data_IF_606577818901
#
_entry.id   IF_606577818901
#
_cell.length_a   1.000
_cell.length_b   1.000
_cell.length_c   1.000
_cell.angle_alpha   90.00
_cell.angle_beta   90.00
_cell.angle_gamma   90.00
#
_symmetry.space_group_name_H-M   'P 1'
#
loop_
_entity.id
_entity.type
_entity.pdbx_description
1 polymer ?
#
# COMPACT_ATOMS: atom_id res chain seq x y z
N UNK A 1 -3.50 15.98 -20.40
CA UNK A 1 -2.19 15.65 -19.87
C UNK A 1 -1.25 16.89 -19.66
N UNK A 2 -0.71 17.08 -18.35
CA UNK A 2 -0.05 17.98 -17.93
C UNK A 2 0.86 17.44 -17.46
N UNK A 3 2.37 17.95 -16.93
CA UNK A 3 3.43 18.04 -16.32
C UNK A 3 3.14 16.90 -15.50
N UNK A 4 4.34 16.29 -14.82
CA UNK A 4 3.98 14.88 -13.58
C UNK A 4 4.44 16.39 -12.89
N UNK A 5 4.60 15.48 -11.09
CA UNK A 5 4.56 16.27 -10.18
C UNK A 5 6.17 15.52 -10.08
N UNK A 6 7.13 16.18 -9.43
CA UNK A 6 8.47 16.10 -8.88
C UNK A 6 8.88 16.42 -7.59
N UNK A 7 8.93 15.45 -6.90
CA UNK A 7 8.92 15.56 -5.13
C UNK A 7 7.94 16.41 -4.79
N UNK A 8 7.80 17.97 -4.35
CA UNK A 8 6.76 18.65 -3.94
C UNK A 8 6.40 19.44 -4.77
N UNK A 9 6.68 19.59 -5.74
CA UNK A 9 6.77 20.64 -7.04
C UNK A 9 4.88 19.75 -7.97
N UNK A 10 4.00 20.06 -7.90
CA UNK A 10 3.11 20.13 -9.02
C UNK A 10 2.62 21.03 -9.76
N UNK A 11 3.04 21.10 -10.48
CA UNK A 11 3.27 22.67 -11.60
C UNK A 11 1.75 22.12 -12.65
N UNK A 12 1.63 21.31 -12.85
CA UNK A 12 0.82 20.82 -13.55
C UNK A 12 0.85 21.40 -15.23
N UNK A 13 1.85 21.66 -16.02
CA UNK A 13 2.03 22.49 -16.91
C UNK A 13 1.41 21.71 -18.45
N UNK A 14 0.31 22.22 -19.08
CA UNK A 14 -0.12 21.67 -20.08
C UNK A 14 0.97 21.15 -20.75
N UNK A 15 0.94 19.55 -21.64
CA UNK A 15 1.99 19.19 -22.49
C UNK A 15 1.49 18.60 -23.54
N UNK A 16 0.21 19.20 -24.24
CA UNK A 16 -0.32 18.73 -25.28
C UNK A 16 0.29 20.03 -26.31
N UNK A 17 -0.19 18.98 -27.81
CA UNK A 17 0.64 20.19 -29.21
C UNK A 17 -0.62 21.13 -29.09
N UNK A 18 -0.12 22.56 -29.43
CA UNK A 18 -1.12 23.66 -29.77
C UNK A 18 -1.42 24.06 -30.69
N UNK A 19 -2.60 24.39 -31.02
CA UNK A 19 -3.20 24.50 -32.11
C UNK A 19 -2.43 24.83 -33.51
N UNK A 20 -0.90 25.72 -32.94
CA UNK A 20 -0.67 26.18 -34.42
C UNK A 20 1.08 25.33 -34.62
N UNK A 21 1.14 24.72 -33.27
CA UNK A 21 2.33 23.21 -33.74
C UNK A 21 2.25 22.16 -34.58
N UNK A 22 2.29 22.52 -35.63
CA UNK A 22 2.32 21.32 -37.08
C UNK A 22 3.33 20.39 -36.61
N UNK A 23 3.27 18.95 -37.28
CA UNK A 23 3.77 18.12 -37.40
C UNK A 23 3.74 17.03 -37.14
N UNK A 24 4.29 15.77 -36.78
CA UNK A 24 3.77 14.49 -36.04
C UNK A 24 3.90 14.60 -34.72
N UNK A 25 3.07 13.98 -34.09
CA UNK A 25 2.87 14.22 -32.52
C UNK A 25 2.93 12.76 -32.04
N UNK A 26 3.58 12.29 -31.18
CA UNK A 26 3.06 10.89 -30.60
C UNK A 26 2.85 11.48 -28.88
N UNK A 27 2.64 10.36 -28.15
CA UNK A 27 2.69 9.99 -27.04
C UNK A 27 3.55 9.01 -25.84
N UNK A 28 4.23 9.19 -24.90
CA UNK A 28 4.83 8.57 -24.01
C UNK A 28 3.46 8.32 -22.89
N UNK A 29 2.77 7.36 -22.69
CA UNK A 29 1.48 7.44 -21.67
C UNK A 29 2.21 6.67 -20.34
N UNK A 30 1.51 6.14 -19.22
CA UNK A 30 2.03 5.67 -18.06
C UNK A 30 1.06 4.47 -17.63
N UNK A 31 0.55 3.56 -17.88
CA UNK A 31 -0.39 3.03 -16.64
C UNK A 31 0.22 2.22 -15.44
N UNK A 32 1.53 2.70 -15.48
CA UNK A 32 2.51 2.13 -14.24
C UNK A 32 3.47 3.12 -14.43
N UNK A 33 3.96 3.52 -12.77
CA UNK A 33 5.68 4.64 -13.17
C UNK A 33 5.85 4.34 -11.76
N UNK A 34 7.06 4.39 -11.29
CA UNK A 34 7.77 4.71 -9.71
C UNK A 34 8.07 5.84 -9.90
N UNK A 35 7.95 6.66 -8.61
CA UNK A 35 7.85 7.43 -8.38
C UNK A 35 8.53 7.99 -6.52
N UNK A 36 8.71 7.03 -6.31
CA UNK A 36 9.20 6.99 -4.73
C UNK A 36 8.46 7.98 -3.51
N UNK A 37 7.14 7.94 -4.44
CA UNK A 37 6.37 8.37 -3.39
C UNK A 37 5.03 7.83 -3.23
N UNK A 38 4.10 7.55 -4.28
CA UNK A 38 2.68 7.04 -4.08
C UNK A 38 2.07 6.41 -5.11
N UNK A 39 2.94 5.80 -6.12
CA UNK A 39 2.71 5.55 -7.57
C UNK A 39 2.78 3.92 -7.38
N UNK A 40 1.67 3.25 -7.98
CA UNK A 40 1.95 1.96 -8.50
C UNK A 40 2.63 1.10 -8.88
N UNK A 41 3.15 0.12 -8.43
CA UNK A 41 4.42 -0.70 -9.52
C UNK A 41 4.03 -2.10 -9.26
N UNK A 42 3.56 -2.42 -8.81
CA UNK A 42 2.90 -3.77 -8.14
C UNK A 42 1.83 -4.04 -8.07
N UNK A 43 0.87 -2.67 -8.35
CA UNK A 43 -0.65 -3.05 -8.84
C UNK A 43 -1.05 -2.38 -9.30
N UNK A 44 -2.63 -2.59 -9.81
CA UNK A 44 -2.82 -1.84 -11.10
C UNK A 44 -2.96 -0.48 -10.77
N UNK A 45 -3.35 0.35 -11.72
CA UNK A 45 -4.00 1.88 -12.35
C UNK A 45 -4.71 2.61 -11.03
N UNK A 46 -4.46 3.32 -9.97
CA UNK A 46 -5.01 3.45 -8.56
C UNK A 46 -6.30 4.35 -9.61
N UNK A 47 -6.68 4.77 -10.31
CA UNK A 47 -7.51 5.44 -10.75
C UNK A 47 -8.42 5.25 -11.73
N UNK A 48 -9.71 5.27 -11.86
CA UNK A 48 -10.81 5.01 -12.93
C UNK A 48 -10.32 4.93 -14.65
N UNK A 49 -10.68 3.91 -15.12
CA UNK A 49 -10.46 4.00 -16.56
C UNK A 49 -10.43 4.88 -17.01
N UNK A 50 -12.05 5.68 -16.95
CA UNK A 50 -12.31 7.00 -17.58
C UNK A 50 -11.51 7.71 -17.58
N UNK A 51 -10.18 7.73 -16.37
CA UNK A 51 -9.43 9.11 -16.58
C UNK A 51 -8.15 8.38 -17.87
N UNK A 52 -7.92 7.15 -18.52
CA UNK A 52 -7.02 6.79 -19.09
C UNK A 52 -7.53 7.54 -20.26
N UNK A 53 -9.23 7.01 -20.76
CA UNK A 53 -10.33 7.77 -21.52
C UNK A 53 -10.09 9.26 -22.02
N UNK A 54 -10.44 9.61 -20.90
CA UNK A 54 -10.57 11.47 -20.91
C UNK A 54 -9.01 11.81 -21.16
N UNK A 55 -7.60 11.18 -20.87
CA UNK A 55 -6.91 11.84 -21.20
C UNK A 55 -5.80 11.61 -22.30
N UNK A 56 -6.40 10.05 -22.95
CA UNK A 56 -5.87 9.87 -24.20
C UNK A 56 -7.05 10.44 -25.52
N UNK A 57 -8.17 10.35 -25.11
CA UNK A 57 -9.44 11.21 -26.13
C UNK A 57 -8.58 12.94 -26.15
N UNK A 58 -8.38 14.04 -25.17
CA UNK A 58 -7.99 14.78 -25.01
C UNK A 58 -6.75 14.97 -25.80
N UNK A 59 -5.58 14.13 -26.07
CA UNK A 59 -4.62 14.10 -26.96
C UNK A 59 -4.47 13.77 -28.10
N UNK A 60 -5.47 12.87 -28.73
CA UNK A 60 -6.17 12.47 -29.60
C UNK A 60 -6.30 13.43 -30.96
N UNK A 61 -7.12 14.17 -29.90
CA UNK A 61 -7.54 15.75 -30.54
C UNK A 61 -6.83 16.50 -30.84
N UNK A 62 -5.96 16.65 -29.76
CA UNK A 62 -4.91 17.38 -30.19
C UNK A 62 -3.69 17.26 -31.44
N UNK A 63 -3.76 16.28 -32.03
CA UNK A 63 -2.87 15.40 -32.92
C UNK A 63 -2.31 15.32 -32.23
N UNK A 64 -2.17 14.60 -30.94
CA UNK A 64 -0.74 13.40 -30.52
C UNK A 64 -1.10 12.16 -31.10
N UNK A 65 -0.91 11.38 -32.45
CA UNK A 65 -1.58 10.59 -32.74
C UNK A 65 -1.16 9.77 -33.82
N UNK A 66 0.26 10.09 -33.86
CA UNK A 66 1.42 9.30 -34.77
C UNK A 66 1.87 7.99 -34.00
N UNK A 67 2.32 8.26 -32.77
CA UNK A 67 2.45 6.77 -32.07
C UNK A 67 2.17 7.18 -30.60
N UNK A 68 2.00 5.50 -30.32
CA UNK A 68 1.47 5.54 -28.58
C UNK A 68 2.17 4.55 -28.07
N UNK A 69 3.41 5.21 -27.40
CA UNK A 69 4.58 3.99 -26.68
C UNK A 69 3.53 4.28 -24.95
N UNK A 70 3.76 2.84 -24.48
CA UNK A 70 3.05 2.60 -23.02
C UNK A 70 3.77 2.42 -22.10
N UNK A 71 4.35 3.04 -21.63
CA UNK A 71 5.26 2.25 -19.91
C UNK A 71 4.33 1.34 -19.06
N UNK A 72 4.54 -0.18 -19.72
CA UNK A 72 3.54 -1.37 -18.90
C UNK A 72 4.00 -1.87 -17.78
N UNK A 73 5.28 -1.37 -17.45
CA UNK A 73 5.93 -1.74 -16.25
C UNK A 73 6.02 -3.30 -16.14
N UNK A 74 5.50 -4.29 -14.84
CA UNK A 74 5.94 -5.88 -15.18
C UNK A 74 4.41 -6.68 -15.75
N UNK A 75 3.73 -5.47 -16.67
CA UNK A 75 2.45 -6.02 -17.46
C UNK A 75 1.09 -6.82 -16.84
N UNK A 76 1.90 -8.03 -16.15
CA UNK A 76 0.63 -8.82 -15.11
C UNK A 76 -0.03 -7.64 -14.16
N UNK A 77 0.19 -6.76 -13.83
CA UNK A 77 -0.39 -6.24 -12.69
C UNK A 77 -1.48 -5.12 -13.41
N UNK A 78 -1.15 -4.93 -14.63
CA UNK A 78 -1.90 -4.10 -15.79
C UNK A 78 -2.95 -4.19 -16.71
N UNK A 79 -2.79 -5.34 -16.81
CA UNK A 79 -3.28 -6.26 -17.86
C UNK A 79 -4.57 -5.13 -18.65
N UNK A 80 -5.59 -5.36 -17.78
CA UNK A 80 -6.44 -4.02 -18.32
C UNK A 80 -6.09 -3.05 -18.52
N UNK A 81 -5.68 -2.20 -18.16
CA UNK A 81 -4.99 -0.88 -18.42
C UNK A 81 -4.74 -1.25 -19.68
N UNK A 82 -3.86 -1.63 -19.98
CA UNK A 82 -3.34 -1.95 -21.36
C UNK A 82 -3.87 -2.17 -22.14
N UNK A 83 -5.03 -3.37 -21.74
CA UNK A 83 -6.19 -3.89 -23.08
C UNK A 83 -6.85 -2.27 -23.28
N UNK A 84 -7.27 -1.94 -22.60
CA UNK A 84 -8.22 -0.08 -23.05
C UNK A 84 -7.67 0.27 -23.31
N UNK A 85 -6.07 0.35 -23.14
CA UNK A 85 -5.01 1.65 -23.79
C UNK A 85 -5.21 1.36 -25.50
N UNK A 86 -4.66 -0.03 -25.46
CA UNK A 86 -4.92 -0.64 -26.65
C UNK A 86 -6.10 -0.53 -27.35
N UNK A 87 -6.80 -0.41 -26.94
CA UNK A 87 -8.40 -0.17 -27.33
C UNK A 87 -9.08 1.10 -27.81
N UNK A 88 -8.09 2.00 -26.88
CA UNK A 88 -8.55 3.06 -27.37
C UNK A 88 -7.89 3.94 -28.50
N UNK A 89 -6.56 3.25 -28.69
CA UNK A 89 -5.27 3.74 -29.61
C UNK A 89 -6.00 2.65 -30.98
N UNK A 90 -6.85 2.00 -31.20
CA UNK A 90 -7.55 1.41 -32.42
C UNK A 90 -8.34 2.28 -32.78
N UNK A 91 -9.50 2.31 -31.67
CA UNK A 91 -10.51 2.86 -32.02
C UNK A 91 -10.92 4.85 -32.15
N UNK A 92 -10.03 5.16 -31.25
CA UNK A 92 -9.83 6.82 -30.60
C UNK A 92 -11.05 7.16 -29.47
N UNK A 93 -11.94 6.15 -29.48
CA UNK A 93 -12.86 6.35 -28.78
C UNK A 93 -13.42 4.58 -28.24
N UNK A 94 -13.22 4.34 -27.04
CA UNK A 94 -13.30 3.32 -26.57
C UNK A 94 -14.67 3.45 -25.60
N UNK A 95 -15.52 2.88 -25.27
CA UNK A 95 -16.43 2.46 -23.90
C UNK A 95 -16.18 1.49 -23.24
N UNK A 96 -15.90 2.36 -22.31
CA UNK A 96 -15.35 1.11 -20.74
C UNK A 96 -15.96 0.20 -20.20
N UNK A 97 -17.40 0.47 -20.20
CA UNK A 97 -17.74 -0.80 -19.78
C UNK A 97 -17.88 -1.73 -21.04
N UNK A 98 -18.39 -2.00 -22.10
CA UNK A 98 -17.78 -2.85 -22.79
C UNK A 98 -16.93 -3.47 -23.27
N UNK A 99 -15.62 -2.52 -22.88
CA UNK A 99 -14.07 -3.03 -22.85
C UNK A 99 -14.21 -3.93 -21.60
N UNK A 100 -14.60 -3.55 -20.18
CA UNK A 100 -14.15 -4.41 -19.23
C UNK A 100 -15.08 -5.66 -19.30
N UNK A 101 -16.30 -5.59 -19.78
CA UNK A 101 -17.42 -6.96 -19.86
C UNK A 101 -16.34 -7.72 -21.34
N UNK A 102 -15.75 -7.36 -21.73
CA UNK A 102 -15.03 -8.05 -23.17
C UNK A 102 -13.78 -8.63 -22.40
N UNK A 103 -13.30 -7.67 -21.94
CA UNK A 103 -11.84 -8.06 -21.08
C UNK A 103 -12.36 -9.18 -19.94
N UNK A 104 -13.16 -9.36 -19.54
CA UNK A 104 -13.32 -10.12 -18.44
C UNK A 104 -13.54 -11.37 -19.24
N UNK A 105 -14.91 -11.63 -20.48
CA UNK A 105 -14.95 -12.26 -21.21
C UNK A 105 -13.79 -13.47 -21.68
N UNK A 106 -13.20 -12.55 -22.10
CA UNK A 106 -11.56 -13.31 -22.65
C UNK A 106 -10.77 -13.88 -21.66
N UNK A 107 -10.73 -13.35 -20.38
CA UNK A 107 -9.88 -13.50 -19.35
C UNK A 107 -10.71 -15.00 -18.77
N UNK A 108 -11.80 -15.14 -18.86
CA UNK A 108 -12.61 -15.89 -17.46
C UNK A 108 -13.78 -17.06 -18.66
N UNK A 109 -13.16 -17.02 -20.28
CA UNK A 109 -14.19 -17.81 -21.07
C UNK A 109 -16.06 -17.21 -20.76
N UNK A 110 -16.53 -16.96 -19.92
CA UNK A 110 -18.12 -15.86 -20.22
C UNK A 110 -17.87 -14.93 -19.07
N UNK A 111 -18.65 -13.72 -19.29
CA UNK A 111 -19.36 -13.04 -18.69
C UNK A 111 -19.31 -13.32 -16.83
N UNK A 112 -18.66 -12.15 -16.23
CA UNK A 112 -18.50 -13.01 -14.71
C UNK A 112 -19.06 -10.80 -14.19
N UNK A 113 -20.49 -10.91 -13.90
CA UNK A 113 -20.60 -9.71 -13.49
C UNK A 113 -20.23 -9.27 -12.16
N UNK A 114 -19.91 -10.18 -11.47
CA UNK A 114 -18.96 -10.56 -9.82
C UNK A 114 -17.88 -9.52 -9.90
N UNK A 115 -16.98 -10.32 -11.31
CA UNK A 115 -15.97 -10.08 -11.31
C UNK A 115 -15.72 -8.55 -11.74
N UNK A 116 -16.81 -8.59 -12.70
CA UNK A 116 -16.46 -6.56 -13.63
C UNK A 116 -16.81 -5.86 -12.57
N UNK A 117 -17.21 -5.54 -11.26
CA UNK A 117 -17.54 -5.35 -10.00
C UNK A 117 -16.66 -4.92 -9.41
N UNK A 118 -16.06 -6.27 -9.52
CA UNK A 118 -14.80 -5.82 -8.25
C UNK A 118 -14.00 -4.50 -9.14
N UNK A 119 -13.41 -4.95 -10.41
CA UNK A 119 -12.68 -3.92 -11.05
C UNK A 119 -12.78 -2.92 -10.90
N UNK A 120 -14.41 -2.71 -11.36
CA UNK A 120 -15.21 -1.24 -10.85
C UNK A 120 -14.77 -0.79 -9.93
N UNK A 121 -15.03 -1.37 -8.69
CA UNK A 121 -15.16 -1.05 -7.58
C UNK A 121 -13.40 -0.64 -6.54
N UNK A 122 -12.71 -1.35 -7.53
CA UNK A 122 -10.97 -1.59 -7.00
C UNK A 122 -10.60 0.22 -7.10
N UNK A 123 -10.75 1.02 -7.98
CA UNK A 123 -10.54 2.44 -8.49
C UNK A 123 -11.44 3.13 -6.49
N UNK A 124 -12.39 3.15 -6.49
CA UNK A 124 -13.10 3.79 -5.51
C UNK A 124 -12.52 3.18 -4.01
N UNK A 125 -11.74 2.52 -3.65
CA UNK A 125 -11.19 1.83 -2.65
C UNK A 125 -9.30 2.43 -2.34
N UNK A 126 -8.89 3.41 -3.55
CA UNK A 126 -7.60 3.79 -2.69
C UNK A 126 -7.81 5.40 -2.66
N UNK A 127 -6.83 5.60 -2.22
CA UNK A 127 -6.64 6.27 -1.55
C UNK A 127 -6.62 7.99 -2.17
N UNK A 128 -7.43 8.65 -2.43
CA UNK A 128 -7.33 10.04 -2.80
C UNK A 128 -6.48 11.31 -2.01
N UNK A 129 -4.65 10.90 -2.49
CA UNK A 129 -4.02 11.50 -1.46
C UNK A 129 -3.82 13.36 -2.04
N UNK A 130 -4.37 14.00 -3.21
CA UNK A 130 -4.63 14.97 -3.47
C UNK A 130 -6.05 15.41 -4.20
N UNK A 131 -5.65 16.80 -4.66
CA UNK A 131 -7.37 17.63 -5.21
C UNK A 131 -7.59 16.77 -6.85
N UNK A 132 -6.40 16.75 -7.22
CA UNK A 132 -6.80 16.03 -8.90
C UNK A 132 -6.99 14.72 -8.66
N UNK A 133 -7.96 14.25 -9.78
CA UNK A 133 -8.54 13.07 -9.76
C UNK A 133 -7.06 12.03 -10.42
N UNK A 134 -6.13 12.24 -10.77
CA UNK A 134 -5.00 11.39 -11.06
C UNK A 134 -3.93 10.94 -9.61
N UNK A 135 -4.24 11.77 -8.54
CA UNK A 135 -3.99 12.30 -7.37
C UNK A 135 -3.87 11.03 -6.38
N UNK A 136 -3.97 9.87 -6.72
CA UNK A 136 -4.93 8.70 -6.27
C UNK A 136 -3.56 7.64 -5.43
N UNK A 137 -3.38 7.20 -4.53
CA UNK A 137 -2.59 6.31 -4.12
C UNK A 137 -2.24 4.85 -4.76
N UNK A 138 -1.10 4.30 -5.67
CA UNK A 138 -0.47 3.06 -5.45
C UNK A 138 0.01 2.67 -4.19
N UNK A 139 0.54 1.43 -4.13
CA UNK A 139 0.72 0.90 -2.89
C UNK A 139 2.49 1.28 -2.43
N UNK A 140 2.71 2.16 -3.81
CA UNK A 140 4.04 2.49 -3.07
C UNK A 140 4.33 3.79 -1.70
N UNK A 141 2.74 4.18 -2.20
CA UNK A 141 2.00 4.73 -0.95
C UNK A 141 2.34 4.55 0.81
N UNK A 142 2.60 3.15 0.63
CA UNK A 142 2.29 2.73 2.11
C UNK A 142 3.92 2.44 2.50
N UNK A 143 4.61 2.44 2.00
CA UNK A 143 6.17 1.93 1.45
C UNK A 143 7.36 2.77 2.04
N UNK A 144 7.22 4.00 1.04
CA UNK A 144 8.37 4.82 0.59
C UNK A 144 7.94 6.29 1.69
N UNK A 145 6.61 6.70 2.59
CA UNK A 145 6.47 7.31 3.31
C UNK A 145 6.72 6.73 4.45
N UNK A 146 6.46 5.33 5.19
CA UNK A 146 6.67 4.38 6.20
C UNK A 146 8.06 4.45 6.28
N UNK A 147 9.24 3.96 5.20
CA UNK A 147 10.46 4.02 5.51
C UNK A 147 11.23 5.95 5.77
N UNK A 148 10.72 6.62 5.35
CA UNK A 148 10.94 7.99 5.11
C UNK A 148 11.02 8.56 6.99
N UNK A 149 9.27 7.99 7.56
CA UNK A 149 8.64 8.37 8.37
C UNK A 149 10.13 7.72 9.73
N UNK A 150 9.84 6.43 9.66
CA UNK A 150 10.73 5.53 10.67
C UNK A 150 12.48 5.81 10.69
N UNK A 151 12.83 6.33 8.93
CA UNK A 151 14.16 6.79 9.05
C UNK A 151 14.55 8.19 9.76
N UNK A 152 13.77 9.21 9.83
CA UNK A 152 13.38 10.56 10.31
C UNK A 152 13.03 10.57 11.79
N UNK A 153 12.07 9.61 12.59
CA UNK A 153 12.02 9.46 13.95
C UNK A 153 13.38 8.68 14.75
N UNK A 154 13.68 7.87 13.24
CA UNK A 154 14.84 7.00 14.28
C UNK A 154 16.59 8.01 14.68
N UNK A 155 16.05 8.70 13.85
CA UNK A 155 17.64 10.19 14.02
C UNK A 155 17.02 10.81 15.30
N UNK A 156 16.00 11.04 15.89
CA UNK A 156 15.67 12.05 16.88
C UNK A 156 15.03 13.21 16.17
N UNK A 157 14.72 13.12 14.88
CA UNK A 157 14.24 14.48 14.16
C UNK A 157 12.82 14.85 14.71
N UNK A 158 12.41 15.95 15.04
CA UNK A 158 10.97 16.42 14.94
C UNK A 158 10.40 17.16 14.14
N UNK A 159 11.25 18.23 13.52
CA UNK A 159 11.10 19.40 12.57
C UNK A 159 10.22 18.99 10.92
N UNK A 160 9.52 19.03 10.78
CA UNK A 160 8.86 18.80 9.55
C UNK A 160 9.92 17.85 8.46
N UNK A 161 9.45 16.79 7.50
CA UNK A 161 10.17 15.71 6.95
C UNK A 161 10.17 16.82 5.63
N UNK A 162 11.05 17.21 4.85
CA UNK A 162 10.83 17.92 3.37
C UNK A 162 10.39 17.19 2.91
N UNK A 163 10.67 15.66 2.27
CA UNK A 163 10.42 14.77 1.78
C UNK A 163 8.54 14.12 1.71
N UNK A 164 8.45 14.75 2.64
CA UNK A 164 6.85 14.09 2.89
C UNK A 164 5.51 15.78 2.91
N UNK A 165 6.32 16.69 2.54
CA UNK A 165 5.92 17.62 2.02
C UNK A 165 4.43 17.30 1.08
N UNK A 166 5.11 17.05 -0.29
CA UNK A 166 4.42 16.65 -1.14
C UNK A 166 2.46 16.56 -1.21
N UNK A 167 2.56 15.85 0.28
CA UNK A 167 1.21 14.85 0.76
C UNK A 167 0.39 15.91 1.47
N UNK A 168 1.34 16.20 2.26
CA UNK A 168 0.77 17.06 3.82
C UNK A 168 0.89 18.43 3.65
N UNK A 169 1.65 19.19 3.33
CA UNK A 169 2.13 20.45 2.86
C UNK A 169 3.04 20.50 4.29
N UNK A 170 3.84 22.17 4.39
CA UNK A 170 4.72 22.00 5.64
C UNK A 170 3.84 22.43 6.42
N UNK A 171 3.75 20.94 7.49
CA UNK A 171 3.39 20.89 8.68
C UNK A 171 4.12 20.56 9.53
N UNK A 172 3.95 20.32 11.01
CA UNK A 172 4.40 19.58 11.91
C UNK A 172 5.28 17.98 11.50
N UNK A 173 6.00 17.44 11.42
CA UNK A 173 6.43 16.15 11.34
C UNK A 173 5.13 15.12 12.13
N UNK A 174 4.52 15.11 12.84
CA UNK A 174 3.81 14.91 14.31
C UNK A 174 2.24 15.03 13.07
N UNK A 175 1.90 16.08 12.54
CA UNK A 175 0.99 16.55 11.82
C UNK A 175 1.14 15.64 10.50
N UNK A 176 2.20 15.70 9.80
CA UNK A 176 2.72 14.62 8.97
C UNK A 176 2.16 13.26 9.22
N UNK A 177 2.58 12.26 10.07
CA UNK A 177 2.47 11.31 10.78
C UNK A 177 0.75 10.99 10.76
N UNK A 178 -0.05 11.66 11.61
CA UNK A 178 -1.43 12.02 11.38
C UNK A 178 -2.37 11.81 10.19
N UNK A 179 -1.98 12.79 9.41
CA UNK A 179 -2.32 12.90 8.00
C UNK A 179 -2.44 11.32 7.51
N UNK A 180 -0.90 10.46 7.37
CA UNK A 180 -1.04 9.75 6.73
C UNK A 180 -1.54 8.47 7.51
N UNK A 181 -2.06 8.41 8.71
CA UNK A 181 -2.49 7.66 9.55
C UNK A 181 -4.21 7.20 9.02
N UNK A 182 -4.78 9.19 9.12
CA UNK A 182 -5.74 9.21 8.99
C UNK A 182 -6.01 8.46 7.24
N UNK A 183 -5.51 8.49 6.38
CA UNK A 183 -5.48 8.24 5.18
C UNK A 183 -5.46 6.65 4.49
N UNK A 184 -4.65 6.12 5.64
CA UNK A 184 -4.78 4.33 5.72
C UNK A 184 -6.06 4.10 6.40
N UNK A 185 -6.08 4.63 7.27
CA UNK A 185 -7.02 4.53 8.27
C UNK A 185 -8.83 4.28 7.50
N UNK A 186 -9.12 5.55 6.74
CA UNK A 186 -10.04 5.58 5.62
C UNK A 186 -10.35 4.77 4.72
N UNK A 187 -9.29 3.40 4.28
CA UNK A 187 -8.88 3.10 3.48
C UNK A 187 -9.62 1.27 3.64
N UNK A 188 -9.33 1.32 4.47
CA UNK A 188 -9.41 0.16 5.35
C UNK A 188 -10.68 -0.73 5.59
N UNK A 189 -11.89 -0.12 5.72
CA UNK A 189 -12.97 -0.82 5.63
C UNK A 189 -13.08 -1.03 4.25
N UNK A 190 -12.99 -0.39 3.13
CA UNK A 190 -13.30 -0.34 1.37
C UNK A 190 -12.29 -1.59 0.98
N UNK A 191 -10.60 -1.73 1.81
CA UNK A 191 -9.88 -3.08 0.69
C UNK A 191 -10.76 -4.36 1.55
N UNK A 192 -10.73 -4.20 2.91
CA UNK A 192 -11.57 -5.57 3.32
C UNK A 192 -12.88 -5.73 3.06
N UNK A 193 -14.02 -4.89 2.95
CA UNK A 193 -15.40 -5.45 2.16
C UNK A 193 -14.89 -6.10 0.35
N UNK A 194 -14.11 -5.23 -0.10
CA UNK A 194 -13.90 -5.70 -1.38
C UNK A 194 -12.85 -6.86 -1.44
N UNK A 195 -11.82 -7.17 -0.46
CA UNK A 195 -11.32 -8.12 -0.52
C UNK A 195 -12.62 -9.85 0.34
N UNK A 196 -13.06 -9.82 0.62
CA UNK A 196 -14.36 -10.18 1.12
C UNK A 196 -15.18 -10.80 0.05
N UNK A 197 -15.23 -9.87 -0.71
CA UNK A 197 -16.28 -10.11 -2.24
C UNK A 197 -15.50 -10.65 -2.66
N UNK A 198 -14.47 -10.20 -2.98
CA UNK A 198 -13.04 -10.88 -4.23
C UNK A 198 -13.20 -12.62 -3.97
N UNK A 199 -12.88 -12.69 -2.62
CA UNK A 199 -13.02 -14.02 -1.68
C UNK A 199 -14.21 -15.35 -1.64
N UNK A 200 -15.34 -14.48 -2.07
CA UNK A 200 -16.57 -15.11 -2.16
C UNK A 200 -16.77 -15.48 -3.42
N UNK A 201 -16.05 -14.30 -4.83
CA UNK A 201 -16.21 -14.70 -6.03
C UNK A 201 -15.21 -16.11 -6.03
N UNK A 202 -14.28 -15.93 -5.68
CA UNK A 202 -13.17 -17.17 -6.15
C UNK A 202 -14.09 -18.50 -5.66
N UNK A 203 -14.48 -18.65 -4.46
CA UNK A 203 -14.53 -20.00 -4.04
C UNK A 203 -15.85 -20.50 -4.80
N UNK A 204 -16.77 -19.31 -5.91
CA UNK A 204 -17.83 -20.19 -7.20
C UNK A 204 -16.89 -20.32 -8.28
N UNK A 205 -15.57 -20.30 -8.58
CA UNK A 205 -14.85 -20.55 -9.21
C UNK A 205 -14.31 -21.53 -9.86
N UNK A 206 -13.99 -22.03 -11.27
CA UNK A 206 -12.92 -23.43 -11.10
C UNK A 206 -11.52 -23.07 -10.18
N UNK A 207 -10.99 -23.97 -9.71
CA UNK A 207 -9.88 -24.02 -9.43
C UNK A 207 -9.10 -23.17 -10.47
N UNK A 208 -8.92 -23.47 -11.71
CA UNK A 208 -8.16 -22.73 -12.64
C UNK A 208 -8.46 -21.19 -12.48
N UNK A 209 -9.69 -20.39 -12.35
CA UNK A 209 -10.26 -19.05 -13.07
C UNK A 209 -10.24 -18.75 -11.26
N UNK A 210 -10.00 -19.37 -10.19
CA UNK A 210 -9.79 -18.86 -9.08
C UNK A 210 -8.52 -18.29 -8.51
N UNK A 211 -8.07 -19.57 -9.05
CA UNK A 211 -6.41 -18.91 -9.20
C UNK A 211 -5.73 -17.79 -10.16
N UNK A 212 -6.35 -17.76 -10.95
CA UNK A 212 -6.49 -16.30 -11.86
C UNK A 212 -6.70 -15.14 -11.85
N UNK A 213 -8.31 -15.73 -10.78
CA UNK A 213 -8.84 -14.05 -10.05
C UNK A 213 -7.95 -13.94 -8.94
N UNK A 214 -7.12 -15.04 -8.40
CA UNK A 214 -5.91 -14.85 -6.78
C UNK A 214 -4.88 -13.53 -7.80
N UNK A 215 -4.44 -13.92 -8.84
CA UNK A 215 -2.95 -13.33 -9.40
C UNK A 215 -3.47 -11.93 -9.92
N UNK A 216 -4.78 -12.14 -10.66
CA UNK A 216 -4.90 -10.85 -11.45
C UNK A 216 -5.68 -9.23 -10.55
N UNK A 217 -6.10 -9.76 -9.30
CA UNK A 217 -6.76 -8.91 -8.61
C UNK A 217 -6.84 -8.82 -7.08
N UNK A 218 -6.79 -10.29 -6.50
CA UNK A 218 -7.35 -10.60 -5.22
C UNK A 218 -5.65 -9.85 -4.17
N UNK A 219 -4.37 -10.61 -5.12
CA UNK A 219 -3.19 -9.97 -4.55
C UNK A 219 -3.27 -8.70 -4.57
N UNK A 220 -3.37 -8.08 -5.48
CA UNK A 220 -3.18 -6.84 -5.48
C UNK A 220 -4.25 -6.11 -4.57
N UNK A 221 -5.37 -6.35 -4.48
CA UNK A 221 -6.34 -6.04 -3.15
C UNK A 221 -5.51 -6.29 -1.72
N UNK A 222 -5.24 -7.33 -1.65
CA UNK A 222 -4.14 -7.43 0.11
C UNK A 222 -2.78 -6.70 0.09
N UNK A 223 -1.95 -6.63 -1.00
CA UNK A 223 -1.32 -5.37 -0.96
C UNK A 223 -1.50 -3.77 -0.40
N UNK A 224 -2.61 -3.51 -1.18
CA UNK A 224 -3.06 -2.07 -0.43
C UNK A 224 -3.60 -2.34 0.82
N UNK A 225 -4.55 -3.39 1.39
CA UNK A 225 -4.66 -3.53 2.49
C UNK A 225 -4.15 -4.28 3.87
N UNK A 226 -2.74 -4.50 3.56
CA UNK A 226 -1.61 -4.66 4.07
C UNK A 226 -0.60 -3.83 4.48
N UNK A 227 -0.72 -2.81 3.03
CA UNK A 227 0.09 -1.45 3.30
C UNK A 227 -0.70 -0.72 3.75
N UNK A 228 -1.58 -0.45 3.83
CA UNK A 228 -2.82 0.21 4.56
C UNK A 228 -2.80 0.26 6.41
N UNK A 229 -2.75 -1.40 6.85
CA UNK A 229 -2.81 -1.34 7.83
C UNK A 229 -1.62 -1.19 8.85
N UNK A 230 -0.21 -1.65 7.79
CA UNK A 230 1.24 -1.30 8.06
C UNK A 230 1.07 0.55 8.62
N UNK A 231 1.09 0.83 7.43
CA UNK A 231 1.44 2.19 7.66
C UNK A 231 0.44 3.09 9.20
N UNK A 232 -0.63 2.68 8.81
CA UNK A 232 -1.55 3.29 9.99
C UNK A 232 -0.83 2.41 11.52
N UNK A 233 -0.29 1.28 11.45
CA UNK A 233 0.27 0.61 12.92
C UNK A 233 1.33 1.44 13.20
N UNK A 234 2.29 2.13 11.79
CA UNK A 234 3.43 2.68 12.76
C UNK A 234 2.94 4.21 13.01
N UNK A 235 2.15 4.92 12.51
CA UNK A 235 1.31 6.12 12.55
C UNK A 235 0.92 6.03 14.11
N UNK A 236 -0.10 4.96 14.38
CA UNK A 236 -0.28 5.16 16.06
C UNK A 236 1.24 4.30 16.74
N UNK A 237 2.52 3.72 16.66
CA UNK A 237 3.34 4.00 17.20
C UNK A 237 4.08 4.90 17.42
N UNK A 238 4.10 5.79 16.41
CA UNK A 238 4.76 6.91 16.80
C UNK A 238 3.62 7.93 17.45
N UNK A 239 2.35 7.70 17.64
CA UNK A 239 1.37 8.70 18.54
C UNK A 239 1.85 7.92 20.03
N UNK A 240 2.55 6.58 20.38
CA UNK A 240 2.04 5.78 21.63
C UNK A 240 3.53 6.41 22.26
N UNK A 241 4.27 6.82 21.31
CA UNK A 241 5.56 6.78 21.37
C UNK A 241 5.85 8.11 22.04
N UNK A 242 5.41 9.10 21.52
CA UNK A 242 5.31 10.82 21.52
C UNK A 242 4.33 10.85 23.54
N UNK A 243 3.67 9.75 23.98
CA UNK A 243 2.70 10.00 24.79
C UNK A 243 3.60 9.01 25.50
N UNK A 244 4.84 8.54 25.28
CA UNK A 244 5.94 7.85 26.81
C UNK A 244 4.74 6.30 27.08
N UNK A 245 4.27 6.09 26.10
CA UNK A 245 3.16 4.28 26.13
C UNK A 245 4.13 3.54 25.50
N UNK A 246 5.61 3.22 25.53
CA UNK A 246 6.15 2.20 24.91
C UNK A 246 6.17 0.78 24.48
N UNK A 247 5.34 0.19 25.12
CA UNK A 247 4.89 -0.88 25.80
C UNK A 247 3.83 -0.89 24.16
N UNK A 248 2.46 0.03 24.08
CA UNK A 248 2.35 0.10 23.12
C UNK A 248 2.53 0.32 22.01
N UNK A 249 3.21 1.62 22.00
CA UNK A 249 4.03 2.01 20.53
C UNK A 249 5.28 0.47 19.95
N UNK A 250 5.48 -0.47 21.18
CA UNK A 250 6.22 -1.78 20.25
C UNK A 250 4.89 -2.86 19.93
N UNK A 251 3.87 -2.89 20.18
CA UNK A 251 2.75 -3.69 19.97
C UNK A 251 2.31 -3.14 18.46
N UNK A 252 2.34 -1.90 18.42
CA UNK A 252 2.14 -1.13 17.62
C UNK A 252 2.66 -1.48 16.43
N UNK A 253 4.39 -1.09 16.07
CA UNK A 253 5.48 -1.55 15.64
C UNK A 253 5.40 -3.15 15.08
N UNK A 254 5.47 -3.90 15.94
CA UNK A 254 4.87 -5.06 15.78
C UNK A 254 3.79 -5.73 14.61
N UNK A 255 2.64 -4.85 14.98
CA UNK A 255 1.50 -5.04 14.24
C UNK A 255 2.42 -4.61 12.83
N UNK A 256 2.62 -3.63 12.69
CA UNK A 256 3.40 -3.13 11.31
C UNK A 256 4.24 -4.48 10.85
N UNK A 257 5.03 -4.86 11.87
CA UNK A 257 5.95 -6.40 10.87
C UNK A 257 5.15 -7.16 10.50
N UNK A 258 3.94 -7.65 10.73
CA UNK A 258 3.23 -8.86 10.51
C UNK A 258 2.29 -8.20 9.58
N UNK A 259 1.69 -7.14 9.41
CA UNK A 259 0.82 -6.45 8.26
C UNK A 259 1.81 -6.30 6.76
N UNK A 260 3.00 -6.00 6.84
CA UNK A 260 4.16 -6.17 5.59
C UNK A 260 4.17 -7.06 5.37
N UNK A 261 4.98 -8.12 5.91
CA UNK A 261 5.29 -9.69 6.07
C UNK A 261 4.43 -10.43 5.41
N UNK A 262 2.48 -10.01 5.88
CA UNK A 262 1.89 -10.77 5.23
C UNK A 262 1.49 -10.39 3.61
N UNK A 263 1.64 -8.91 3.24
CA UNK A 263 1.85 -8.82 1.98
C UNK A 263 2.88 -8.99 1.15
N UNK A 264 3.91 -9.68 1.59
CA UNK A 264 5.13 -9.84 1.14
C UNK A 264 4.38 -11.45 0.89
N UNK A 265 4.17 -12.06 1.64
CA UNK A 265 3.70 -13.70 1.53
C UNK A 265 2.82 -13.53 0.44
N UNK A 266 1.94 -13.06 0.62
CA UNK A 266 0.52 -12.47 -0.82
C UNK A 266 1.24 -12.23 -2.09
N UNK A 267 2.19 -11.46 -2.11
CA UNK A 267 3.48 -11.39 -3.71
C UNK A 267 3.72 -13.35 -3.89
N UNK A 268 3.91 -14.16 -3.17
CA UNK A 268 4.88 -15.39 -3.18
C UNK A 268 3.58 -16.19 -3.84
N UNK A 269 2.29 -16.00 -2.89
CA UNK A 269 1.52 -16.90 -2.72
C UNK A 269 0.89 -16.46 -4.50
N UNK A 270 1.20 -15.47 -5.29
CA UNK A 270 0.48 -15.42 -6.31
C UNK A 270 1.73 -15.54 -7.41
N UNK A 271 2.73 -15.86 -7.04
CA UNK A 271 4.29 -16.78 -8.01
C UNK A 271 3.49 -17.94 -7.80
N UNK A 272 2.78 -18.29 -9.18
CA UNK A 272 2.59 -19.72 -9.33
C UNK A 272 2.25 -20.11 -11.04
N UNK A 273 2.46 -21.07 -11.10
CA UNK A 273 2.57 -21.89 -12.51
C UNK A 273 3.93 -20.96 -13.24
N UNK A 274 3.27 -20.36 -14.61
CA UNK A 274 3.97 -19.60 -15.12
C UNK A 274 4.36 -18.10 -14.97
N UNK A 275 3.65 -18.06 -13.53
CA UNK A 275 4.32 -17.11 -12.92
C UNK A 275 5.34 -17.16 -11.97
N UNK A 276 5.75 -18.03 -11.67
CA UNK A 276 6.51 -18.76 -10.78
C UNK A 276 7.80 -17.43 -10.63
N UNK A 277 8.43 -16.67 -9.32
CA UNK A 277 9.20 -15.91 -9.48
C UNK A 277 9.45 -14.66 -10.05
N UNK A 278 8.09 -14.10 -10.69
CA UNK A 278 7.57 -12.75 -11.43
C UNK A 278 7.95 -11.52 -10.03
N UNK A 279 7.15 -11.68 -8.69
CA UNK A 279 8.18 -10.98 -8.02
C UNK A 279 9.85 -11.01 -7.40
N UNK A 280 10.55 -11.55 -7.77
CA UNK A 280 11.37 -11.94 -6.62
C UNK A 280 12.41 -10.70 -7.13
N UNK A 281 12.02 -9.42 -8.07
CA UNK A 281 12.66 -8.19 -8.26
C UNK A 281 11.94 -7.27 -7.55
N UNK A 282 10.82 -6.72 -6.71
CA UNK A 282 10.92 -5.93 -5.91
C UNK A 282 11.59 -5.22 -5.48
N UNK A 283 12.38 -4.49 -6.46
CA UNK A 283 13.39 -3.26 -5.78
C UNK A 283 12.78 -2.00 -5.71
N UNK A 284 11.59 -1.63 -6.36
CA UNK A 284 10.98 -0.46 -6.49
C UNK A 284 10.50 -0.25 -5.15
N UNK A 285 8.80 -0.91 -5.32
CA UNK A 285 8.42 -0.41 -3.70
C UNK A 285 8.96 -1.49 -2.87
N UNK A 286 9.72 -2.53 -2.98
CA UNK A 286 10.74 -2.64 -2.01
C UNK A 286 9.49 -3.43 -0.43
N UNK A 287 8.70 -4.22 -0.36
CA UNK A 287 8.28 -4.62 0.57
C UNK A 287 9.21 -5.09 1.24
N UNK A 288 10.38 -5.90 1.35
CA UNK A 288 10.98 -6.95 2.06
C UNK A 288 12.06 -5.46 3.00
N UNK A 289 12.06 -4.57 2.48
CA UNK A 289 13.13 -3.51 2.91
C UNK A 289 11.94 -2.69 4.13
N UNK A 290 10.74 -2.42 3.68
CA UNK A 290 9.82 -1.33 4.40
C UNK A 290 9.45 -2.51 5.56
N UNK A 291 9.90 -4.17 5.24
CA UNK A 291 9.77 -4.90 7.08
C UNK A 291 11.13 -5.07 7.60
N UNK A 292 12.34 -4.76 7.03
CA UNK A 292 13.64 -4.53 7.32
C UNK A 292 13.39 -3.45 8.44
N UNK A 293 12.75 -1.73 7.97
CA UNK A 293 12.82 -0.48 8.60
C UNK A 293 12.01 -0.90 9.79
N UNK A 294 11.01 -1.26 9.60
CA UNK A 294 10.06 -1.70 10.64
C UNK A 294 10.52 -2.41 11.79
N UNK A 295 11.16 -3.87 11.32
CA UNK A 295 11.79 -4.47 12.31
C UNK A 295 12.86 -3.50 13.56
N UNK A 296 13.58 -2.69 12.90
CA UNK A 296 14.48 -2.15 13.30
C UNK A 296 14.02 -1.06 14.29
N UNK A 297 12.41 -0.72 13.71
CA UNK A 297 11.65 0.62 14.88
C UNK A 297 11.46 -0.29 15.71
N UNK A 298 10.94 -1.36 15.67
CA UNK A 298 10.47 -2.10 17.06
C UNK A 298 11.46 -1.97 17.72
N UNK A 299 12.59 -3.15 17.62
CA UNK A 299 13.59 -3.43 18.29
C UNK A 299 14.65 -2.12 18.70
N UNK A 300 13.90 -0.46 18.54
CA UNK A 300 14.46 0.81 19.04
C UNK A 300 13.50 0.89 19.91
N UNK A 301 12.08 0.80 19.78
CA UNK A 301 11.21 0.80 20.87
C UNK A 301 11.26 -0.15 21.76
N UNK A 302 11.78 -0.99 22.23
CA UNK A 302 12.07 -2.17 23.21
C UNK A 302 13.26 -1.18 23.73
N UNK A 303 14.27 -0.68 23.40
CA UNK A 303 15.60 0.19 24.26
C UNK A 303 14.95 1.10 25.42
N UNK A 304 13.40 1.71 25.12
CA UNK A 304 12.69 2.70 26.24
C UNK A 304 12.45 2.48 27.09
N UNK A 305 12.12 1.30 27.23
CA UNK A 305 11.75 0.56 28.46
C UNK A 305 11.50 -0.65 29.15
N UNK A 306 12.23 -1.37 28.02
CA UNK A 306 12.81 -2.97 28.06
C UNK A 306 14.46 -3.10 28.48
N UNK A 307 15.08 -2.37 28.26
CA UNK A 307 16.29 -2.13 28.10
C UNK A 307 16.76 -2.44 29.86
N UNK A 308 18.17 -2.30 30.29
CA UNK A 308 19.16 -3.36 29.49
C UNK A 308 18.84 -4.95 29.29
N UNK A 309 18.18 -5.23 30.45
CA UNK A 309 18.14 -6.91 29.84
C UNK A 309 17.21 -7.47 29.16
N UNK A 310 15.72 -6.84 28.72
CA UNK A 310 14.59 -6.76 28.21
C UNK A 310 13.76 -8.16 28.81
N UNK A 311 13.87 -7.87 29.41
CA UNK A 311 13.02 -8.99 30.91
C UNK A 311 12.17 -7.64 31.48
N UNK A 312 12.08 -6.22 31.84
CA UNK A 312 11.85 -5.69 32.29
C UNK A 312 9.60 -5.98 32.00
N UNK A 313 9.56 -5.30 31.08
CA UNK A 313 8.18 -5.82 30.46
C UNK A 313 7.42 -6.69 30.98
N UNK A 314 8.34 -8.01 30.69
CA UNK A 314 7.78 -9.24 30.75
C UNK A 314 7.46 -9.11 32.21
N UNK A 315 7.91 -8.73 33.29
CA UNK A 315 8.14 -8.58 34.46
C UNK A 315 7.01 -7.92 34.94
N UNK A 316 6.63 -6.84 34.23
CA UNK A 316 6.04 -5.54 34.54
C UNK A 316 4.03 -6.19 34.41
N UNK A 317 4.13 -6.64 32.82
CA UNK A 317 2.61 -6.92 32.33
C UNK A 317 2.61 -8.37 32.57
N UNK A 318 3.54 -9.30 32.38
CA UNK A 318 3.39 -11.17 32.05
C UNK A 318 3.77 -11.87 32.95
N UNK A 319 4.53 -11.28 33.95
CA UNK A 319 4.96 -12.07 35.38
C UNK A 319 3.81 -12.18 35.88
N UNK A 320 3.19 -13.77 36.47
CA UNK A 320 2.71 -13.84 38.09
C UNK A 320 3.53 -12.78 38.91
N UNK A 321 2.15 -12.19 39.90
CA UNK A 321 2.72 -11.36 40.68
C UNK A 321 2.97 -12.02 41.90
N UNK A 322 3.18 -13.45 42.06
CA UNK A 322 4.01 -14.35 42.90
C UNK A 322 5.14 -14.47 42.78
N UNK A 323 5.57 -14.09 41.58
CA UNK A 323 7.20 -14.28 41.15
C UNK A 323 7.54 -12.78 41.10
N UNK A 324 7.18 -11.88 40.68
CA UNK A 324 7.81 -10.72 40.45
C UNK A 324 8.68 -10.14 41.48
N UNK A 325 8.25 -10.46 42.93
CA UNK A 325 9.39 -10.25 44.45
C UNK A 325 10.73 -11.10 44.27
N UNK A 326 10.47 -12.48 43.19
CA UNK A 326 11.82 -13.31 43.78
C UNK A 326 12.82 -12.80 42.30
N UNK A 327 13.96 -12.46 43.11
CA UNK A 327 15.11 -11.73 42.34
C UNK A 327 15.73 -12.57 41.36
N UNK A 328 16.07 -14.02 41.84
CA UNK A 328 16.57 -15.00 41.26
C UNK A 328 16.29 -15.72 40.02
N UNK A 329 14.64 -14.90 39.74
CA UNK A 329 13.91 -15.73 38.43
C UNK A 329 14.66 -15.19 36.72
N UNK A 330 15.23 -13.76 37.24
CA UNK A 330 15.93 -13.17 36.02
C UNK A 330 17.29 -13.60 35.51
N UNK A 331 17.43 -14.93 36.47
CA UNK A 331 18.97 -15.77 35.96
C UNK A 331 18.50 -17.01 35.52
N UNK A 332 17.28 -17.30 35.34
CA UNK A 332 16.50 -18.55 34.91
C UNK A 332 16.03 -18.63 33.61
N UNK A 333 15.42 -17.23 33.11
CA UNK A 333 14.70 -17.23 32.33
C UNK A 333 15.27 -16.06 30.99
N UNK A 334 15.10 -17.03 29.67
CA UNK A 334 15.92 -16.35 28.45
C UNK A 334 14.56 -15.04 28.22
N UNK A 335 15.16 -13.79 28.16
CA UNK A 335 14.12 -12.70 27.37
C UNK A 335 13.83 -13.01 26.48
N UNK A 336 12.25 -12.88 26.22
CA UNK A 336 11.05 -12.90 24.90
C UNK A 336 12.04 -12.60 23.92
N UNK A 337 11.77 -13.16 22.55
CA UNK A 337 12.00 -12.66 21.13
C UNK A 337 10.50 -11.89 20.80
N UNK A 338 11.39 -10.65 19.98
CA UNK A 338 10.43 -9.03 19.86
C UNK A 338 8.95 -9.53 19.48
N UNK A 339 8.50 -10.90 19.17
CA UNK A 339 7.65 -11.72 18.14
C UNK A 339 6.73 -11.70 19.30
N UNK A 340 7.28 -12.85 20.02
CA UNK A 340 6.60 -13.83 21.41
C UNK A 340 6.40 -12.51 22.68
N UNK A 341 7.08 -11.57 22.57
CA UNK A 341 6.81 -10.48 23.79
C UNK A 341 5.46 -9.66 23.18
N UNK A 342 5.78 -9.02 21.57
CA UNK A 342 4.51 -8.42 21.32
C UNK A 342 3.35 -9.00 21.62
N UNK A 343 3.72 -10.18 21.27
CA UNK A 343 1.85 -11.25 20.98
C UNK A 343 1.43 -11.26 23.03
N UNK A 344 2.13 -11.54 23.79
CA UNK A 344 1.66 -11.66 25.04
C UNK A 344 1.19 -9.78 25.62
N UNK A 345 2.04 -9.12 25.25
CA UNK A 345 1.90 -8.01 25.49
C UNK A 345 0.13 -6.84 24.84
N UNK A 346 0.49 -7.59 23.54
CA UNK A 346 -0.92 -6.72 22.52
C UNK A 346 -1.71 -7.55 23.84
N UNK A 347 -2.17 -9.13 24.02
CA UNK A 347 -3.02 -9.56 24.76
C UNK A 347 -3.44 -9.21 25.87
N UNK A 348 -2.41 -9.12 26.59
CA UNK A 348 -2.69 -8.42 27.87
C UNK A 348 -3.13 -6.86 28.07
N UNK A 349 -2.45 -6.06 27.24
CA UNK A 349 -2.51 -4.74 26.88
C UNK A 349 -4.36 -4.52 26.18
N UNK A 350 -4.56 -4.93 25.92
CA UNK A 350 -6.03 -5.56 25.98
C UNK A 350 -7.28 -5.70 26.82
N UNK A 351 -6.73 -6.60 27.44
CA UNK A 351 -7.52 -7.16 28.77
C UNK A 351 -7.28 -5.69 29.86
N UNK A 352 -6.33 -5.17 29.60
CA UNK A 352 -6.35 -4.02 30.38
C UNK A 352 -7.01 -2.72 30.07
N UNK A 353 -7.83 -2.75 28.82
CA UNK A 353 -8.20 -1.42 28.36
C UNK A 353 -7.50 -0.69 28.00
N UNK A 354 -6.05 -0.62 27.83
CA UNK A 354 -5.19 0.22 26.98
C UNK A 354 -4.64 0.57 25.79
N UNK A 355 -4.99 -1.04 25.42
CA UNK A 355 -5.21 -1.46 23.49
C UNK A 355 -6.71 -1.57 23.05
N UNK A 356 -7.19 -1.23 22.26
CA UNK A 356 -8.29 -1.11 21.85
C UNK A 356 -7.69 -2.27 20.90
N UNK A 357 -9.48 -3.40 21.42
CA UNK A 357 -9.53 -4.82 20.44
C UNK A 357 -9.93 -4.91 19.15
N UNK A 358 -10.21 -3.23 18.56
CA UNK A 358 -10.53 -2.85 17.29
C UNK A 358 -9.35 -2.61 16.47
N UNK A 359 -8.85 -3.86 16.00
CA UNK A 359 -8.00 -3.85 14.60
C UNK A 359 -7.39 -5.53 14.81
N UNK A 360 -8.36 -6.20 15.10
CA UNK A 360 -7.85 -7.98 14.98
C UNK A 360 -8.97 -8.58 13.56
N UNK A 361 -9.24 -8.12 13.30
CA UNK A 361 -9.71 -9.28 11.65
C UNK A 361 -8.65 -9.02 10.62
#
# INVERSE_FOLDING_TARGET
MVSRRQGNLNLRIPALPGPREGGKHGLYYHVTFHDLQASNHLTMFPSPVELIKQELTKAFKAGAKDYLLVNSGNILPHLNALDFTAEMWRNEDADAQRHLTGFIKRMYGEERPDIIRLYEDYAACTIPYGAHEDERAGEEFYHHPTRQMIGHWLQGQTCTHERLIWATGDVSFADQVRWFRSRAEQAIPGWEALQQRGRAVAQRLSDENSRRLYIQMLVQIELHLTGCRGLASICNAYADYCSWAYPQAFVHAARAVRHYSRGLEALRAAESGQWEHFYRADWLTNISNTIYHTSTLRSFLRMHGDSPDLFLWYKEYLMPETEKHIYLENTHRNPLPDDRLAELLEERLIELGVLDSGRLV
#
